data_IF_665465395227
#
_entry.id   IF_665465395227
#
_cell.length_a   1.000
_cell.length_b   1.000
_cell.length_c   1.000
_cell.angle_alpha   90.00
_cell.angle_beta   90.00
_cell.angle_gamma   90.00
#
_symmetry.space_group_name_H-M   'P 1'
#
loop_
_entity.id
_entity.type
_entity.pdbx_description
1 polymer ?
#
# COMPACT_ATOMS: atom_id res chain seq x y z
N UNK A 1 29.12 42.15 23.76
CA UNK A 1 27.51 41.91 23.02
C UNK A 1 27.95 40.65 21.91
N UNK A 2 27.42 39.41 22.47
CA UNK A 2 28.30 38.50 21.52
C UNK A 2 26.44 38.13 20.33
N UNK A 3 26.72 38.56 19.32
CA UNK A 3 25.51 38.35 18.24
C UNK A 3 25.45 36.98 17.93
N UNK A 4 24.61 36.13 18.16
CA UNK A 4 24.19 34.47 17.79
C UNK A 4 23.54 35.26 16.17
N UNK A 5 23.85 34.53 14.94
CA UNK A 5 23.56 34.50 14.12
C UNK A 5 22.75 33.19 13.70
N UNK A 6 21.48 33.08 13.67
CA UNK A 6 20.60 32.17 13.26
C UNK A 6 20.54 31.77 11.99
N UNK A 7 21.66 30.57 11.86
CA UNK A 7 21.92 30.32 9.96
C UNK A 7 19.78 29.58 10.09
N UNK A 8 19.17 30.73 9.14
CA UNK A 8 18.05 29.48 8.90
C UNK A 8 18.20 28.48 7.69
N UNK A 9 18.14 27.26 7.82
CA UNK A 9 18.51 26.49 6.99
C UNK A 9 17.12 26.28 5.83
N UNK A 10 17.16 26.78 4.90
CA UNK A 10 16.28 26.61 4.21
C UNK A 10 16.04 25.58 3.47
N UNK A 11 15.54 24.37 3.93
CA UNK A 11 15.36 23.36 3.30
C UNK A 11 14.59 23.44 1.67
N UNK A 12 15.41 23.00 0.58
CA UNK A 12 15.54 23.24 -0.61
C UNK A 12 14.07 22.06 -0.90
N UNK A 13 13.00 22.89 -1.00
CA UNK A 13 11.38 22.43 -1.95
C UNK A 13 12.30 22.07 -3.34
N UNK A 14 11.59 20.87 -3.73
CA UNK A 14 11.95 20.75 -5.12
C UNK A 14 11.14 20.96 -6.08
N UNK A 15 11.13 21.53 -6.70
CA UNK A 15 9.57 22.00 -7.64
C UNK A 15 8.69 21.06 -8.03
N UNK A 16 7.83 21.30 -8.19
CA UNK A 16 6.58 19.89 -8.87
C UNK A 16 6.81 19.55 -10.16
N UNK A 17 8.18 20.55 -11.01
CA UNK A 17 8.03 19.85 -12.20
C UNK A 17 9.32 18.82 -12.28
N UNK A 18 10.32 18.81 -11.41
CA UNK A 18 11.32 18.25 -11.19
C UNK A 18 10.99 16.65 -10.73
N UNK A 19 9.73 16.54 -9.84
CA UNK A 19 8.96 15.41 -9.54
C UNK A 19 8.26 14.74 -10.62
N UNK A 20 7.92 15.61 -11.74
CA UNK A 20 7.36 14.55 -13.10
C UNK A 20 8.32 14.32 -14.00
N UNK A 21 9.43 14.96 -13.81
CA UNK A 21 10.80 14.19 -14.85
C UNK A 21 10.61 12.46 -14.19
N UNK A 22 10.94 12.36 -13.10
CA UNK A 22 10.96 11.08 -12.88
C UNK A 22 9.89 9.86 -12.92
N UNK A 23 8.84 10.40 -13.18
CA UNK A 23 7.75 10.10 -13.07
C UNK A 23 7.46 8.79 -14.41
N UNK A 24 7.07 7.89 -14.28
CA UNK A 24 6.91 6.46 -15.28
C UNK A 24 6.09 7.25 -16.53
N UNK A 25 6.55 6.54 -17.40
CA UNK A 25 6.12 7.22 -19.16
C UNK A 25 4.56 6.82 -18.67
N UNK A 26 4.24 5.78 -18.16
CA UNK A 26 2.55 5.25 -18.07
C UNK A 26 1.90 6.75 -17.18
N UNK A 27 2.03 6.85 -16.20
CA UNK A 27 1.52 7.83 -15.29
C UNK A 27 1.71 9.24 -16.22
N UNK A 28 2.64 9.63 -16.93
CA UNK A 28 2.72 10.69 -17.64
C UNK A 28 1.55 10.80 -18.87
N UNK A 29 1.99 9.37 -19.35
CA UNK A 29 0.49 9.15 -20.30
C UNK A 29 -0.46 9.39 -20.48
N UNK A 30 -1.23 8.68 -19.02
CA UNK A 30 -2.81 8.81 -18.84
C UNK A 30 -3.35 9.81 -17.27
N UNK A 31 -2.10 10.91 -17.15
CA UNK A 31 -2.85 11.57 -16.06
C UNK A 31 -2.60 13.23 -16.67
N UNK A 32 -3.46 13.66 -16.34
CA UNK A 32 -3.43 15.58 -16.16
C UNK A 32 -2.03 15.82 -15.76
N UNK A 33 -1.25 16.82 -16.87
CA UNK A 33 0.45 17.41 -16.80
C UNK A 33 0.44 17.68 -15.00
N UNK A 34 -0.65 18.76 -14.50
CA UNK A 34 -0.64 18.82 -13.30
C UNK A 34 -0.61 18.41 -12.06
N UNK A 35 -1.14 16.75 -12.02
CA UNK A 35 -1.31 15.62 -11.41
C UNK A 35 0.18 14.85 -11.31
N UNK A 36 0.87 14.44 -12.34
CA UNK A 36 1.58 13.65 -12.63
C UNK A 36 2.84 13.80 -11.35
N UNK A 37 3.12 15.21 -11.05
CA UNK A 37 4.33 14.99 -10.11
C UNK A 37 3.75 14.83 -8.60
N UNK A 38 2.55 15.41 -7.87
CA UNK A 38 1.60 14.86 -7.26
C UNK A 38 2.03 13.86 -6.82
N UNK A 39 1.26 12.85 -8.18
CA UNK A 39 0.88 11.45 -8.01
C UNK A 39 2.08 10.56 -7.47
N UNK A 40 2.63 11.09 -8.58
CA UNK A 40 4.61 10.59 -8.30
C UNK A 40 4.92 10.15 -7.12
N UNK A 41 4.61 11.40 -6.42
CA UNK A 41 5.01 11.95 -5.03
C UNK A 41 4.27 11.10 -4.14
N UNK A 42 3.35 10.71 -4.29
CA UNK A 42 2.54 10.03 -3.59
C UNK A 42 2.80 8.59 -3.33
N UNK A 43 2.94 7.79 -4.20
CA UNK A 43 3.38 6.70 -5.04
C UNK A 43 4.63 6.52 -3.98
N UNK A 44 5.63 7.37 -4.32
CA UNK A 44 7.09 6.87 -3.71
C UNK A 44 7.11 7.06 -2.01
N UNK A 45 6.01 7.97 -1.44
CA UNK A 45 6.47 8.24 -0.20
C UNK A 45 5.52 7.01 0.64
N UNK A 46 4.13 6.46 0.09
CA UNK A 46 3.60 5.20 0.13
C UNK A 46 4.43 3.97 0.10
N UNK A 47 4.99 3.64 -1.10
CA UNK A 47 6.27 2.87 -1.35
C UNK A 47 7.17 2.82 -1.19
N UNK A 48 7.75 3.57 0.37
CA UNK A 48 8.77 3.89 -0.11
C UNK A 48 9.58 2.64 1.44
N UNK A 49 10.62 1.70 0.84
CA UNK A 49 10.62 0.53 1.99
C UNK A 49 11.37 0.43 3.36
N UNK A 50 11.71 1.91 3.20
CA UNK A 50 11.93 2.66 4.92
C UNK A 50 11.18 2.66 5.68
N UNK A 51 9.75 2.87 5.37
CA UNK A 51 8.49 3.15 6.14
C UNK A 51 8.52 2.31 7.49
N UNK A 52 7.20 1.85 8.20
CA UNK A 52 6.55 1.01 8.78
C UNK A 52 6.37 0.11 8.75
N UNK A 53 6.43 -0.38 7.50
CA UNK A 53 6.35 -1.40 7.04
C UNK A 53 7.35 -2.01 5.77
N UNK A 54 8.02 -2.89 5.35
CA UNK A 54 9.09 -3.07 4.71
C UNK A 54 8.47 -3.22 3.31
N UNK A 55 9.74 -3.05 2.07
CA UNK A 55 9.20 -2.97 0.60
C UNK A 55 8.31 -4.34 0.92
N UNK A 56 8.62 -5.40 0.85
CA UNK A 56 8.01 -6.95 0.86
C UNK A 56 6.90 -6.66 0.66
N UNK A 57 6.06 -6.80 1.87
CA UNK A 57 5.21 -6.39 2.50
C UNK A 57 4.17 -5.88 1.88
N UNK A 58 4.16 -4.36 1.39
CA UNK A 58 4.02 -3.17 0.51
C UNK A 58 3.46 -3.96 -0.60
N UNK A 59 4.33 -4.74 -1.48
CA UNK A 59 4.17 -5.21 -2.76
C UNK A 59 3.60 -6.20 -2.69
N UNK A 60 3.18 -7.37 -1.74
CA UNK A 60 2.40 -7.66 -1.29
C UNK A 60 1.07 -7.04 -1.11
N UNK A 61 0.70 -6.56 -0.17
CA UNK A 61 -0.17 -5.72 0.22
C UNK A 61 -1.37 -5.05 -1.28
N UNK A 62 -0.29 -4.26 -1.89
CA UNK A 62 -0.64 -3.59 -3.15
C UNK A 62 -0.95 -5.16 -4.24
N UNK A 63 -0.22 -6.35 -4.01
CA UNK A 63 -0.58 -7.22 -5.13
C UNK A 63 -2.63 -7.94 -4.75
N UNK A 64 -2.31 -7.97 -3.45
CA UNK A 64 -3.60 -8.53 -2.72
C UNK A 64 -5.07 -7.84 -3.40
N UNK A 65 -4.76 -6.22 -3.19
CA UNK A 65 -5.44 -5.12 -3.59
C UNK A 65 -6.19 -5.30 -4.93
N UNK A 66 -4.82 -5.14 -6.13
CA UNK A 66 -5.13 -4.88 -7.23
C UNK A 66 -5.60 -6.50 -7.17
N UNK A 67 -5.42 -7.93 -7.12
CA UNK A 67 -5.79 -8.56 -7.46
C UNK A 67 -7.65 -8.93 -7.22
N UNK A 68 -7.94 -8.20 -6.47
CA UNK A 68 -9.04 -7.15 -6.12
C UNK A 68 -10.05 -7.08 -6.83
N UNK A 69 -9.42 -6.14 -6.69
CA UNK A 69 -9.89 -4.82 -8.20
C UNK A 69 -9.56 -5.22 -9.79
N UNK A 70 -9.15 -5.95 -10.08
CA UNK A 70 -8.80 -6.96 -11.46
C UNK A 70 -8.02 -6.33 -12.37
N UNK A 71 -7.26 -5.17 -11.35
CA UNK A 71 -6.14 -4.50 -12.22
C UNK A 71 -5.06 -5.02 -12.78
N UNK A 72 -4.93 -5.31 -13.84
CA UNK A 72 -4.01 -6.51 -14.97
C UNK A 72 -2.81 -5.50 -14.58
N UNK A 73 -2.88 -4.54 -14.93
CA UNK A 73 -1.56 -2.99 -15.15
C UNK A 73 -0.73 -3.54 -13.38
N UNK A 74 -1.51 -3.40 -12.21
CA UNK A 74 -1.26 -3.30 -10.68
C UNK A 74 -0.55 -4.90 -10.42
N UNK A 75 -1.11 -5.86 -10.92
CA UNK A 75 -0.87 -7.23 -10.74
C UNK A 75 0.20 -7.43 -11.39
N UNK A 76 0.63 -7.15 -12.58
CA UNK A 76 1.92 -6.97 -13.18
C UNK A 76 2.73 -6.46 -12.46
N UNK A 77 2.41 -5.31 -12.23
CA UNK A 77 3.54 -4.42 -11.42
C UNK A 77 4.14 -5.20 -10.12
N UNK A 78 3.55 -5.18 -8.78
CA UNK A 78 3.42 -5.31 -7.55
C UNK A 78 3.80 -6.74 -7.46
N UNK A 79 3.41 -7.91 -8.35
CA UNK A 79 4.34 -9.26 -8.33
C UNK A 79 5.58 -8.70 -8.89
N UNK A 80 6.54 -8.05 -9.49
CA UNK A 80 8.00 -7.66 -10.20
C UNK A 80 8.14 -6.97 -8.72
N UNK A 81 7.70 -5.81 -8.51
CA UNK A 81 7.94 -5.13 -7.11
C UNK A 81 8.15 -6.18 -6.02
N UNK A 82 7.25 -7.69 -5.63
CA UNK A 82 7.30 -8.12 -4.66
C UNK A 82 8.89 -9.40 -4.78
N UNK A 83 8.90 -9.81 -5.82
CA UNK A 83 10.16 -10.68 -6.42
C UNK A 83 11.15 -9.91 -6.06
N UNK A 84 11.41 -8.37 -6.60
CA UNK A 84 12.76 -8.14 -6.78
C UNK A 84 12.50 -7.31 -5.10
N UNK A 85 11.44 -7.58 -4.49
CA UNK A 85 12.02 -7.19 -2.99
C UNK A 85 11.78 -8.48 -2.01
N UNK A 86 12.26 -9.72 -2.72
CA UNK A 86 12.71 -10.66 -2.21
C UNK A 86 11.76 -11.68 -1.78
N UNK A 87 10.24 -11.11 -2.30
CA UNK A 87 9.52 -12.29 -2.25
C UNK A 87 9.34 -13.36 -2.52
N UNK A 88 9.20 -14.67 -2.13
CA UNK A 88 8.96 -15.78 -2.49
C UNK A 88 7.66 -16.25 -3.92
N UNK A 89 7.73 -17.44 -4.83
CA UNK A 89 6.61 -17.36 -5.52
C UNK A 89 5.55 -17.77 -4.21
N UNK A 90 5.87 -18.99 -3.43
CA UNK A 90 4.59 -19.32 -2.59
C UNK A 90 4.09 -18.04 -1.95
N UNK A 91 4.69 -17.20 -0.75
CA UNK A 91 4.26 -15.74 -0.58
C UNK A 91 3.63 -15.10 -1.02
N UNK A 92 3.75 -15.12 -2.85
CA UNK A 92 2.88 -14.30 -3.17
C UNK A 92 1.79 -15.05 -3.46
N UNK A 93 1.42 -16.39 -3.86
CA UNK A 93 0.53 -17.38 -3.58
C UNK A 93 -0.86 -17.04 -2.79
N UNK A 94 0.37 -17.05 -1.16
CA UNK A 94 -0.21 -16.65 0.18
C UNK A 94 -1.33 -15.46 -0.02
N UNK A 95 -0.73 -14.49 -0.79
CA UNK A 95 -1.24 -13.52 -0.42
C UNK A 95 -2.28 -12.90 -1.54
N UNK A 96 -2.35 -13.48 -2.54
CA UNK A 96 -3.63 -13.92 -3.43
C UNK A 96 -5.00 -14.71 -2.60
N UNK A 97 -4.56 -15.56 -2.17
CA UNK A 97 -5.14 -16.85 -1.55
C UNK A 97 -5.67 -15.83 0.01
N UNK A 98 -5.14 -14.97 0.27
CA UNK A 98 -5.50 -13.99 1.58
C UNK A 98 -6.26 -13.34 1.14
N UNK A 99 -6.17 -12.71 0.10
CA UNK A 99 -7.34 -11.75 -0.56
C UNK A 99 -8.40 -12.48 -0.97
N UNK A 100 -8.29 -13.48 -1.40
CA UNK A 100 -10.11 -14.16 -2.05
C UNK A 100 -10.36 -14.27 -0.95
N UNK A 101 -9.82 -15.20 -0.05
CA UNK A 101 -10.49 -15.59 1.31
C UNK A 101 -11.35 -14.88 2.19
N UNK A 102 -10.78 -12.93 2.07
CA UNK A 102 -11.63 -11.80 2.35
C UNK A 102 -12.69 -11.48 1.31
N UNK A 103 -12.14 -11.48 0.74
CA UNK A 103 -13.77 -11.37 -0.26
C UNK A 103 -14.73 -12.27 -0.09
N UNK A 104 -14.65 -13.74 0.05
CA UNK A 104 -15.36 -14.71 0.09
C UNK A 104 -16.13 -14.28 1.07
N UNK A 105 -15.26 -13.85 2.11
CA UNK A 105 -16.18 -13.68 3.70
C UNK A 105 -16.60 -12.66 3.87
N UNK A 106 -16.72 -11.64 2.96
CA UNK A 106 -17.36 -10.52 2.72
C UNK A 106 -18.77 -10.55 2.01
N UNK A 107 -18.68 -11.51 1.08
CA UNK A 107 -19.33 -12.01 0.36
C UNK A 107 -20.68 -12.44 0.99
N UNK A 108 -20.01 -13.59 1.98
CA UNK A 108 -21.04 -14.34 2.42
C UNK A 108 -21.80 -13.89 3.49
N UNK A 109 -20.95 -12.95 4.69
CA UNK A 109 -21.61 -11.92 5.68
C UNK A 109 -22.41 -11.29 5.44
N UNK A 110 -21.83 -10.12 4.13
CA UNK A 110 -22.86 -9.22 3.74
C UNK A 110 -24.37 -9.84 3.62
N UNK A 111 -23.86 -10.89 2.19
CA UNK A 111 -24.87 -11.52 1.45
C UNK A 111 -26.16 -12.15 2.26
N UNK A 112 -25.59 -12.49 3.89
CA UNK A 112 -26.64 -13.11 4.49
C UNK A 112 -27.01 -11.46 5.75
N UNK A 113 -26.83 -10.86 5.43
CA UNK A 113 -27.07 -9.73 5.97
C UNK A 113 -26.68 -10.25 7.93
N UNK A 114 -25.10 -10.84 8.42
CA UNK A 114 -24.90 -11.00 9.12
C UNK A 114 -24.86 -9.81 10.24
N UNK A 115 -25.53 -10.42 11.43
CA UNK A 115 -25.38 -9.62 13.23
C UNK A 115 -24.17 -8.66 13.07
N UNK A 116 -23.68 -7.82 12.93
CA UNK A 116 -22.67 -6.86 13.03
C UNK A 116 -21.66 -6.96 14.97
N UNK A 117 -23.50 -7.29 15.97
CA UNK A 117 -23.09 -6.60 17.32
C UNK A 117 -22.47 -8.33 17.70
N UNK A 118 -22.99 -9.33 17.32
CA UNK A 118 -22.73 -10.48 17.37
C UNK A 118 -21.55 -11.13 16.55
N UNK A 119 -21.12 -10.64 15.78
CA UNK A 119 -19.95 -10.83 15.34
C UNK A 119 -18.54 -10.14 15.38
N UNK A 120 -18.57 -9.10 16.25
CA UNK A 120 -17.91 -8.47 16.70
C UNK A 120 -17.76 -9.30 18.33
N UNK A 121 -19.14 -9.55 18.77
CA UNK A 121 -18.31 -9.98 20.07
C UNK A 121 -17.67 -11.42 20.28
N UNK A 122 -18.19 -12.23 18.65
CA UNK A 122 -17.51 -13.59 18.42
C UNK A 122 -15.65 -13.17 17.91
N UNK A 123 -15.87 -12.67 17.51
CA UNK A 123 -14.14 -11.58 17.52
C UNK A 123 -13.42 -11.62 18.75
N UNK A 124 -13.98 -10.99 19.00
CA UNK A 124 -13.23 -9.96 20.77
C UNK A 124 -13.24 -11.33 21.23
N UNK A 125 -14.11 -12.44 21.55
CA UNK A 125 -13.84 -13.34 22.31
C UNK A 125 -12.66 -14.58 22.23
N UNK A 126 -12.70 -14.27 20.60
CA UNK A 126 -11.42 -15.14 20.19
C UNK A 126 -10.05 -14.95 20.02
N UNK A 127 -9.63 -13.43 19.89
CA UNK A 127 -8.79 -12.79 20.15
C UNK A 127 -8.62 -12.42 22.13
N UNK A 128 -9.58 -12.49 23.00
CA UNK A 128 -9.11 -13.01 24.35
C UNK A 128 -8.78 -13.77 24.45
N UNK A 129 -9.32 -14.91 24.22
CA UNK A 129 -8.65 -16.50 24.47
C UNK A 129 -7.18 -16.81 23.79
N UNK A 130 -6.73 -15.82 22.88
CA UNK A 130 -5.19 -16.40 21.87
C UNK A 130 -4.35 -15.42 23.51
N UNK A 131 -4.71 -14.68 24.19
CA UNK A 131 -3.77 -13.69 24.91
C UNK A 131 -3.32 -14.85 26.35
N UNK A 132 -3.58 -16.15 26.18
CA UNK A 132 -3.83 -16.70 27.29
C UNK A 132 -2.63 -18.29 27.06
N UNK A 133 -2.03 -18.31 25.77
CA UNK A 133 -1.46 -19.27 25.56
C UNK A 133 0.09 -18.81 24.92
#
# INVERSE_FOLDING_TARGET
MKSFIVALAFGAILPVSALAQDAPPSLKATSPQAAVGPAWQEYMAVFNPKGALDGKTKELIGLAVAAQIPCQYCIYAHTLGAKHAGATDEQIKEAIAASALVRKMSTELNGNQYDMAEFKKQIDGFYADTKTQ
#
